data_IF_557622179102
#
_entry.id   IF_557622179102
#
_cell.length_a   1.000
_cell.length_b   1.000
_cell.length_c   1.000
_cell.angle_alpha   90.00
_cell.angle_beta   90.00
_cell.angle_gamma   90.00
#
_symmetry.space_group_name_H-M   'P 1'
#
loop_
_entity.id
_entity.type
_entity.pdbx_description
1 polymer ?
#
# COMPACT_ATOMS: atom_id res chain seq x y z
N UNK A 1 -33.64 22.39 -1.62
CA UNK A 1 -32.42 21.78 -1.41
C UNK A 1 -31.62 21.54 -3.17
N UNK A 2 -31.02 22.24 -2.82
CA UNK A 2 -30.47 22.67 -4.59
C UNK A 2 -29.83 21.38 -5.19
N UNK A 3 -29.83 21.38 -6.42
CA UNK A 3 -29.43 20.76 -7.71
C UNK A 3 -28.28 20.76 -7.89
N UNK A 4 -27.14 21.22 -7.12
CA UNK A 4 -25.75 21.43 -7.60
C UNK A 4 -24.93 20.23 -6.49
N UNK A 5 -25.72 19.32 -5.83
CA UNK A 5 -25.11 18.07 -5.01
C UNK A 5 -24.78 16.82 -6.36
N UNK A 6 -25.23 17.05 -7.27
CA UNK A 6 -25.25 15.90 -8.08
C UNK A 6 -23.88 15.12 -8.66
N UNK A 7 -22.74 16.08 -8.58
CA UNK A 7 -21.30 15.52 -9.36
C UNK A 7 -20.33 15.74 -8.47
N UNK A 8 -20.31 16.37 -6.91
CA UNK A 8 -19.44 16.99 -5.82
C UNK A 8 -18.86 15.36 -5.55
N UNK A 9 -17.26 15.40 -5.17
CA UNK A 9 -16.38 14.83 -4.82
C UNK A 9 -16.35 15.18 -3.09
N UNK A 10 -17.36 14.34 -2.69
CA UNK A 10 -17.90 14.72 -0.84
C UNK A 10 -16.61 14.74 -0.38
N UNK A 11 -15.83 15.47 0.20
CA UNK A 11 -14.76 15.19 1.27
C UNK A 11 -15.21 14.16 2.19
N UNK A 12 -16.30 14.16 2.42
CA UNK A 12 -16.92 12.99 3.50
C UNK A 12 -16.64 11.23 3.02
N UNK A 13 -16.83 11.49 1.79
CA UNK A 13 -16.40 9.90 1.12
C UNK A 13 -14.96 9.33 1.59
N UNK A 14 -13.64 10.29 1.28
CA UNK A 14 -12.42 10.10 1.65
C UNK A 14 -12.42 10.22 3.05
N UNK A 15 -13.33 10.81 4.00
CA UNK A 15 -12.95 10.35 5.41
C UNK A 15 -13.20 9.26 5.99
N UNK A 16 -13.66 8.23 5.76
CA UNK A 16 -14.25 6.87 5.51
C UNK A 16 -13.04 6.64 5.12
N UNK A 17 -12.62 6.22 3.40
CA UNK A 17 -11.53 5.46 2.70
C UNK A 17 -10.18 5.88 4.10
N UNK A 18 -10.09 6.86 4.65
CA UNK A 18 -8.42 6.81 4.67
C UNK A 18 -8.03 5.85 6.18
N UNK A 19 -9.00 6.00 7.65
CA UNK A 19 -9.49 5.32 8.19
C UNK A 19 -9.02 3.38 8.17
N UNK A 20 -9.65 3.17 6.58
CA UNK A 20 -9.23 1.77 6.21
C UNK A 20 -8.10 1.37 5.43
N UNK A 21 -7.67 2.67 4.14
CA UNK A 21 -6.41 2.33 4.30
C UNK A 21 -4.94 2.46 5.12
N UNK A 22 -5.00 2.95 6.03
CA UNK A 22 -4.09 3.45 7.24
C UNK A 22 -4.31 1.56 8.27
N UNK A 23 -5.68 1.27 8.20
CA UNK A 23 -5.95 -0.45 8.96
C UNK A 23 -5.30 -1.15 7.87
N UNK A 24 -5.49 -0.90 6.50
CA UNK A 24 -4.44 -1.74 5.86
C UNK A 24 -2.92 -1.11 5.82
N UNK A 25 -2.59 -0.55 5.87
CA UNK A 25 -1.01 -0.05 6.68
C UNK A 25 -0.27 -1.03 7.48
N UNK A 26 -1.09 -1.12 8.46
CA UNK A 26 -0.85 -1.74 9.43
C UNK A 26 -0.90 -3.55 10.19
N UNK A 27 -2.47 -3.52 9.05
CA UNK A 27 -1.92 -5.24 8.66
C UNK A 27 -0.76 -5.52 7.85
N UNK A 28 -0.54 -4.92 6.77
CA UNK A 28 0.43 -5.21 5.83
C UNK A 28 2.02 -5.30 6.94
N UNK A 29 2.35 -4.28 7.44
CA UNK A 29 3.22 -4.21 8.79
C UNK A 29 3.27 -5.59 9.51
N UNK A 30 2.29 -5.83 10.24
CA UNK A 30 1.75 -6.88 10.83
C UNK A 30 2.43 -8.12 10.31
N UNK A 31 1.90 -8.52 9.31
CA UNK A 31 2.01 -9.93 8.10
C UNK A 31 3.39 -9.42 7.46
N UNK A 32 4.33 -8.57 7.43
CA UNK A 32 5.38 -8.92 7.40
C UNK A 32 6.11 -9.03 8.32
N UNK A 33 6.15 -8.45 9.22
CA UNK A 33 6.95 -9.04 10.89
C UNK A 33 6.68 -10.35 11.43
N UNK A 34 5.37 -10.79 10.91
CA UNK A 34 5.61 -12.33 10.55
C UNK A 34 5.56 -13.69 9.58
N UNK A 35 6.28 -12.90 8.80
CA UNK A 35 6.29 -13.35 6.95
C UNK A 35 6.69 -14.99 7.36
N UNK A 36 8.13 -14.98 8.60
CA UNK A 36 8.55 -16.39 8.74
C UNK A 36 7.91 -17.51 9.20
N UNK A 37 7.12 -16.47 10.07
CA UNK A 37 5.70 -17.84 10.77
C UNK A 37 4.45 -18.31 10.05
N UNK A 38 4.42 -17.64 8.89
CA UNK A 38 3.47 -17.85 8.16
C UNK A 38 3.61 -18.87 6.71
N UNK A 39 3.31 -19.96 7.28
CA UNK A 39 3.52 -21.01 6.22
C UNK A 39 3.29 -20.62 4.55
N UNK A 40 1.76 -19.68 4.51
CA UNK A 40 1.46 -19.34 2.97
C UNK A 40 1.46 -17.89 3.12
N UNK A 41 2.52 -17.30 3.17
CA UNK A 41 2.28 -15.89 3.36
C UNK A 41 2.21 -15.26 2.14
N UNK A 42 2.69 -15.69 0.92
CA UNK A 42 2.44 -15.14 -0.42
C UNK A 42 1.00 -15.22 -0.45
N UNK A 43 0.14 -16.86 -0.92
CA UNK A 43 -1.13 -16.91 -0.48
C UNK A 43 -1.79 -15.50 0.26
N UNK A 44 -1.75 -15.84 1.38
CA UNK A 44 -2.06 -14.48 2.28
C UNK A 44 -2.03 -12.78 1.62
N UNK A 45 -0.94 -13.10 1.13
CA UNK A 45 -1.06 -11.22 0.51
C UNK A 45 -1.29 -11.18 -0.52
N UNK A 46 -1.40 -12.34 -1.88
CA UNK A 46 -1.56 -12.20 -3.07
C UNK A 46 -3.52 -12.60 -3.17
N UNK A 47 -4.08 -12.97 -2.43
CA UNK A 47 -5.52 -13.88 -2.25
C UNK A 47 -5.79 -12.94 -1.22
N UNK A 48 -5.24 -13.31 0.40
CA UNK A 48 -6.12 -12.87 1.41
C UNK A 48 -6.51 -11.42 1.54
N UNK A 49 -5.54 -10.64 1.10
CA UNK A 49 -5.38 -9.26 1.28
C UNK A 49 -6.35 -8.71 0.07
N UNK A 50 -6.60 -8.48 -0.82
CA UNK A 50 -7.51 -8.12 -1.84
C UNK A 50 -8.81 -8.26 -1.33
N UNK A 51 -8.98 -10.10 -1.07
CA UNK A 51 -10.37 -10.29 -0.42
C UNK A 51 -10.88 -9.80 0.86
N UNK A 52 -9.87 -9.39 1.72
CA UNK A 52 -9.63 -8.59 2.68
C UNK A 52 -10.30 -6.97 2.25
N UNK A 53 -9.81 -6.43 1.75
CA UNK A 53 -10.42 -5.32 1.29
C UNK A 53 -11.58 -5.23 0.40
N UNK A 54 -11.83 -5.75 -0.33
CA UNK A 54 -13.31 -6.32 -0.41
C UNK A 54 -14.80 -6.37 0.29
N UNK A 55 -14.24 -6.98 1.32
CA UNK A 55 -15.19 -7.17 2.44
C UNK A 55 -15.28 -5.82 3.27
N UNK A 56 -14.16 -5.41 3.22
CA UNK A 56 -14.41 -3.54 4.23
C UNK A 56 -15.02 -2.99 3.47
N UNK A 57 -14.77 -2.89 2.12
CA UNK A 57 -15.21 -1.62 0.96
C UNK A 57 -16.63 -1.91 0.59
N UNK A 58 -17.28 -3.54 0.51
CA UNK A 58 -18.53 -4.00 0.92
C UNK A 58 -19.57 -3.10 2.07
N UNK A 59 -18.38 -3.51 3.47
CA UNK A 59 -19.22 -2.89 4.55
C UNK A 59 -19.43 -1.22 3.90
N UNK A 60 -17.94 -0.93 3.73
CA UNK A 60 -18.32 0.69 3.75
C UNK A 60 -19.43 1.42 3.04
N UNK A 61 -19.60 0.68 1.09
CA UNK A 61 -20.35 0.82 0.98
C UNK A 61 -21.63 0.84 0.82
N UNK A 62 -22.02 -0.09 1.64
CA UNK A 62 -23.55 -0.36 2.60
C UNK A 62 -23.89 1.00 3.47
N UNK A 63 -22.87 1.06 4.10
CA UNK A 63 -22.60 2.37 5.30
C UNK A 63 -23.24 4.00 3.99
N UNK A 64 -22.44 3.66 3.35
CA UNK A 64 -22.46 5.58 2.45
C UNK A 64 -24.08 4.97 1.71
N UNK A 65 -24.30 3.91 1.22
CA UNK A 65 -25.76 4.18 0.47
C UNK A 65 -27.05 4.10 1.21
N UNK A 66 -26.47 3.97 3.37
CA UNK A 66 -27.45 3.92 4.23
C UNK A 66 -27.60 5.65 4.54
N UNK A 67 -26.54 6.15 4.55
CA UNK A 67 -26.23 7.44 4.43
C UNK A 67 -26.85 8.36 3.91
N UNK A 68 -26.41 8.18 2.77
CA UNK A 68 -26.94 8.98 1.86
C UNK A 68 -28.06 8.59 0.60
N UNK A 69 -28.77 7.52 0.17
CA UNK A 69 -29.85 7.24 -0.61
C UNK A 69 -31.09 6.42 0.63
N UNK A 70 -30.51 6.80 1.66
CA UNK A 70 -31.76 5.74 3.10
C UNK A 70 -32.23 4.78 2.53
N UNK A 71 -31.75 4.04 1.90
CA UNK A 71 -31.85 2.69 0.93
C UNK A 71 -30.92 1.91 0.91
N UNK A 72 -30.67 0.46 1.73
CA UNK A 72 -29.49 -0.52 0.89
C UNK A 72 -30.37 -1.45 0.00
N UNK A 73 -28.50 -1.58 -0.80
CA UNK A 73 -28.99 -2.11 -2.23
C UNK A 73 -27.03 -2.71 -2.00
N UNK A 74 -27.91 -4.00 -1.79
CA UNK A 74 -26.30 -4.76 -1.33
C UNK A 74 -25.55 -5.26 -2.70
N UNK A 75 -26.47 -5.60 -3.93
CA UNK A 75 -25.77 -6.18 -5.10
C UNK A 75 -25.49 -4.43 -5.71
N UNK A 76 -25.82 -3.02 -5.82
CA UNK A 76 -25.07 -2.34 -5.63
C UNK A 76 -23.65 -2.31 -4.99
N UNK A 77 -23.41 -2.34 -3.70
CA UNK A 77 -22.71 -2.46 -2.89
C UNK A 77 -21.83 -3.24 -2.75
N UNK A 78 -22.03 -4.26 -3.41
CA UNK A 78 -21.10 -5.74 -3.74
C UNK A 78 -20.21 -5.25 -5.05
N UNK A 79 -20.99 -4.71 -5.95
CA UNK A 79 -20.53 -4.14 -7.71
C UNK A 79 -19.81 -3.36 -7.26
N UNK A 80 -19.86 -2.57 -6.08
CA UNK A 80 -19.14 -0.81 -5.95
C UNK A 80 -17.52 -1.48 -5.00
N UNK A 81 -18.00 -2.77 -4.51
CA UNK A 81 -16.52 -3.25 -3.77
C UNK A 81 -15.60 -4.23 -5.07
N UNK A 82 -15.86 -4.92 -6.32
CA UNK A 82 -15.07 -5.55 -7.17
C UNK A 82 -14.29 -4.07 -7.32
N UNK A 83 -13.63 -2.85 -7.88
CA UNK A 83 -12.84 -2.43 -8.16
C UNK A 83 -11.49 -2.57 -6.91
N UNK A 84 -12.04 -2.35 -5.65
CA UNK A 84 -10.98 -2.71 -4.57
C UNK A 84 -10.09 -3.98 -4.71
N UNK A 85 -10.91 -5.27 -5.20
CA UNK A 85 -10.08 -6.35 -5.21
C UNK A 85 -8.98 -5.67 -6.62
N UNK A 86 -8.77 -5.44 -7.43
CA UNK A 86 -8.60 -4.85 -8.49
C UNK A 86 -7.18 -3.98 -8.33
N UNK A 87 -7.87 -3.08 -7.60
CA UNK A 87 -6.80 -2.16 -7.65
C UNK A 87 -5.83 -2.70 -6.07
N UNK A 88 -6.29 -3.06 -5.72
CA UNK A 88 -4.97 -3.63 -4.58
C UNK A 88 -4.61 -4.64 -4.90
N UNK A 89 -4.56 -5.58 -6.06
CA UNK A 89 -3.78 -6.77 -6.97
C UNK A 89 -3.14 -5.80 -7.13
N UNK A 90 -3.35 -4.74 -7.99
CA UNK A 90 -1.80 -3.77 -8.85
C UNK A 90 -1.37 -3.05 -7.74
N UNK A 91 -1.77 -2.47 -6.93
CA UNK A 91 -1.00 -2.47 -5.57
C UNK A 91 0.39 -3.57 -4.85
N UNK A 92 -0.34 -4.23 -4.74
CA UNK A 92 0.64 -6.14 -4.21
C UNK A 92 1.56 -6.02 -5.56
N UNK A 93 1.18 -6.14 -6.97
CA UNK A 93 2.09 -6.26 -7.96
C UNK A 93 3.38 -5.04 -8.22
N UNK A 94 2.93 -3.91 -8.03
CA UNK A 94 3.49 -2.71 -8.26
C UNK A 94 4.21 -2.80 -6.84
N UNK A 95 3.82 -3.14 -5.74
CA UNK A 95 4.88 -3.35 -4.75
C UNK A 95 6.15 -4.50 -4.96
N UNK A 96 5.57 -5.92 -5.46
CA UNK A 96 6.65 -6.60 -5.40
C UNK A 96 7.89 -6.45 -6.58
N UNK A 97 7.55 -5.48 -7.53
CA UNK A 97 8.88 -4.94 -8.24
C UNK A 97 9.71 -3.88 -7.09
N UNK A 98 11.17 -4.14 -7.00
CA UNK A 98 12.15 -3.69 -6.03
C UNK A 98 12.50 -2.57 -6.17
N UNK A 99 12.45 -2.00 -7.82
CA UNK A 99 12.44 -0.87 -8.37
C UNK A 99 11.71 0.30 -7.44
N UNK A 100 10.53 -0.13 -7.58
CA UNK A 100 9.24 0.51 -7.17
C UNK A 100 9.15 0.80 -5.63
N UNK A 101 10.10 0.09 -4.93
CA UNK A 101 9.97 -0.02 -3.57
C UNK A 101 11.30 1.34 -3.01
N UNK A 102 11.78 0.99 -3.84
CA UNK A 102 13.06 1.89 -3.57
C UNK A 102 12.72 3.57 -2.75
N UNK A 103 12.05 4.49 -3.40
CA UNK A 103 11.63 6.21 -3.10
C UNK A 103 11.15 5.45 -1.71
N UNK A 104 10.30 4.62 -1.05
CA UNK A 104 9.61 4.66 -0.26
C UNK A 104 10.52 4.29 0.77
N UNK A 105 11.33 3.20 0.61
CA UNK A 105 12.34 2.51 1.68
C UNK A 105 13.48 3.55 1.65
N UNK A 106 13.84 4.76 1.07
CA UNK A 106 14.50 5.50 1.16
C UNK A 106 14.25 6.63 1.87
N UNK A 107 12.99 6.76 2.79
CA UNK A 107 12.16 7.86 3.33
C UNK A 107 12.38 6.80 4.79
N UNK A 108 11.75 5.53 4.81
CA UNK A 108 11.83 4.95 5.78
C UNK A 108 12.86 4.28 6.40
N UNK A 109 13.55 4.21 5.35
CA UNK A 109 14.61 3.47 6.47
C UNK A 109 15.75 4.34 7.06
N UNK A 110 16.19 5.73 7.32
CA UNK A 110 16.77 6.26 7.99
C UNK A 110 15.92 6.54 9.62
N UNK A 111 14.76 6.40 9.45
CA UNK A 111 13.76 6.34 10.84
C UNK A 111 13.86 5.37 11.52
N UNK A 112 14.45 3.47 10.79
CA UNK A 112 14.63 2.37 11.42
C UNK A 112 15.54 2.02 11.47
N UNK A 113 16.87 2.48 10.96
CA UNK A 113 17.82 2.50 10.96
C UNK A 113 19.53 3.15 11.89
N UNK A 114 18.54 4.40 11.78
CA UNK A 114 19.28 5.58 12.00
C UNK A 114 20.37 6.04 10.92
N UNK A 115 21.03 7.42 11.31
CA UNK A 115 21.43 7.75 10.15
C UNK A 115 22.70 7.48 9.03
N UNK A 116 23.25 5.79 8.95
CA UNK A 116 24.51 5.27 8.81
C UNK A 116 24.16 4.56 7.24
N UNK A 117 22.56 4.50 6.82
CA UNK A 117 22.70 3.94 5.20
C UNK A 117 22.06 4.59 4.48
N UNK A 118 23.23 5.28 3.42
CA UNK A 118 23.12 5.90 2.33
C UNK A 118 22.16 5.02 0.80
N UNK A 119 21.27 4.53 0.82
CA UNK A 119 20.53 3.44 -0.07
C UNK A 119 20.41 3.86 -1.01
N UNK A 120 21.32 5.26 -1.77
CA UNK A 120 21.41 5.80 -3.13
C UNK A 120 22.02 4.84 -3.96
N UNK A 121 23.19 4.47 -3.27
CA UNK A 121 24.20 3.98 -4.03
C UNK A 121 23.92 2.11 -4.67
N UNK A 122 22.60 1.66 -4.30
CA UNK A 122 22.56 0.74 -5.51
C UNK A 122 22.07 -0.18 -6.76
N UNK A 123 22.26 1.35 -7.17
CA UNK A 123 21.71 0.94 -9.13
C UNK A 123 22.86 1.75 -9.98
N UNK A 124 23.74 2.19 -9.52
CA UNK A 124 24.70 3.09 -10.39
C UNK A 124 26.02 1.78 -10.47
N UNK A 125 25.95 1.34 -11.99
CA UNK A 125 27.43 0.65 -12.19
C UNK A 125 27.98 2.07 -13.12
N UNK A 126 28.63 3.06 -12.05
CA UNK A 126 28.97 4.10 -12.36
C UNK A 126 30.86 3.91 -12.18
N UNK A 127 31.89 3.48 -13.10
CA UNK A 127 33.10 3.21 -12.86
C UNK A 127 33.65 4.95 -12.28
N UNK A 128 33.28 4.93 -10.94
CA UNK A 128 34.25 6.04 -10.61
C UNK A 128 35.50 6.06 -10.27
N UNK A 129 36.01 5.92 -11.78
CA UNK A 129 37.55 5.93 -11.65
C UNK A 129 38.28 7.10 -10.72
N UNK A 130 39.26 7.34 -10.05
CA UNK A 130 40.39 8.50 -9.54
C UNK A 130 39.48 8.78 -7.93
N UNK A 131 39.60 7.89 -7.14
CA UNK A 131 39.57 8.48 -5.68
C UNK A 131 41.02 7.49 -5.16
N UNK A 132 42.15 8.37 -5.07
CA UNK A 132 43.28 8.12 -4.84
C UNK A 132 43.39 8.46 -2.83
N UNK A 133 43.96 7.38 -2.40
CA UNK A 133 44.72 8.06 -1.13
C UNK A 133 43.33 7.15 0.45
N UNK A 134 43.89 6.47 0.80
CA UNK A 134 44.17 5.75 2.40
C UNK A 134 42.80 5.70 2.77
N UNK A 135 41.91 4.86 2.64
CA UNK A 135 41.58 4.16 3.98
C UNK A 135 40.76 3.15 3.19
N UNK A 136 40.76 1.74 4.36
CA UNK A 136 39.89 0.52 4.46
C UNK A 136 38.66 0.47 3.75
N UNK A 137 38.58 0.67 1.92
CA UNK A 137 37.95 0.75 1.18
C UNK A 137 37.77 -0.47 0.54
N UNK A 138 37.67 -2.07 1.41
CA UNK A 138 37.01 -2.73 0.65
C UNK A 138 35.79 -2.81 1.43
N UNK A 139 35.00 -4.11 0.50
CA UNK A 139 33.66 -4.02 1.14
C UNK A 139 32.89 -3.07 1.18
N UNK A 140 32.36 -2.63 0.47
CA UNK A 140 30.96 -1.99 0.71
C UNK A 140 30.08 -2.82 0.35
N UNK A 141 29.64 -3.58 0.94
CA UNK A 141 28.46 -4.37 1.10
C UNK A 141 28.02 -4.06 0.60
N UNK A 142 27.07 -4.53 -0.95
CA UNK A 142 26.40 -4.12 -2.37
C UNK A 142 24.83 -4.15 -0.99
N UNK A 143 24.64 -3.57 -0.45
CA UNK A 143 23.09 -3.34 0.49
C UNK A 143 22.13 -3.47 -0.80
N UNK A 144 21.91 -4.63 -0.94
CA UNK A 144 20.66 -4.94 -2.28
C UNK A 144 19.10 -4.06 -0.67
N UNK A 145 18.13 -4.28 -1.26
CA UNK A 145 16.97 -3.77 -0.68
C UNK A 145 16.39 -4.69 0.01
N UNK A 146 16.83 -5.97 -0.86
CA UNK A 146 16.44 -7.00 -0.27
C UNK A 146 16.62 -7.79 0.75
N UNK A 147 18.24 -7.47 0.93
CA UNK A 147 19.13 -7.24 2.19
C UNK A 147 19.11 -6.57 3.40
N UNK A 148 17.87 -5.20 3.30
CA UNK A 148 17.84 -3.90 4.74
C UNK A 148 16.00 -5.04 5.02
N UNK A 149 15.54 -5.37 3.97
CA UNK A 149 14.23 -6.10 4.06
C UNK A 149 14.34 -6.99 4.79
N UNK A 150 15.17 -8.07 4.54
CA UNK A 150 15.36 -9.31 5.39
C UNK A 150 15.67 -9.40 6.25
N UNK A 151 16.34 -7.84 7.16
CA UNK A 151 17.18 -7.54 8.58
C UNK A 151 16.34 -6.93 8.96
N UNK A 152 15.22 -6.07 9.09
CA UNK A 152 14.59 -4.90 8.82
C UNK A 152 12.74 -5.05 8.66
N UNK A 153 11.93 -6.25 8.54
CA UNK A 153 11.10 -6.45 7.87
C UNK A 153 9.32 -5.79 8.16
N UNK A 154 9.89 -4.68 9.05
CA UNK A 154 9.46 -3.63 9.59
C UNK A 154 9.65 -2.27 7.85
N UNK A 155 10.12 -2.42 7.51
CA UNK A 155 10.42 -1.03 6.17
C UNK A 155 10.15 -2.36 4.70
N UNK A 156 10.11 -3.76 5.34
CA UNK A 156 9.53 -4.10 3.89
C UNK A 156 7.68 -4.20 3.69
N UNK A 157 7.15 -3.86 5.51
CA UNK A 157 5.66 -3.80 5.34
C UNK A 157 5.32 -2.38 4.98
N UNK A 158 5.99 -1.33 5.33
CA UNK A 158 5.61 -0.04 5.13
C UNK A 158 6.07 0.16 3.42
N UNK A 159 7.09 -0.26 2.93
CA UNK A 159 7.14 -0.18 1.37
C UNK A 159 5.75 -0.90 0.65
N UNK A 160 5.68 -2.06 0.94
CA UNK A 160 4.05 -2.45 0.92
C UNK A 160 2.87 -1.88 1.10
N UNK A 161 2.77 -1.75 2.30
CA UNK A 161 1.60 -0.96 3.06
C UNK A 161 1.07 0.43 2.23
N UNK A 162 2.28 0.80 2.06
CA UNK A 162 2.33 2.20 1.40
C UNK A 162 1.14 2.20 -0.09
N UNK A 163 1.76 1.50 -0.80
CA UNK A 163 1.76 1.07 -2.09
C UNK A 163 -0.12 0.75 -2.68
N UNK A 164 -0.26 -0.03 -0.89
CA UNK A 164 -1.74 -1.04 -0.68
C UNK A 164 -2.62 0.12 -0.30
N UNK A 165 -2.38 1.09 0.59
CA UNK A 165 -2.91 2.04 1.07
C UNK A 165 -3.20 3.19 -0.19
N UNK A 166 -2.46 3.57 -0.71
CA UNK A 166 -2.78 3.85 -2.01
C UNK A 166 -4.06 3.35 -3.21
N UNK A 167 -3.42 2.00 -3.35
CA UNK A 167 -4.54 1.19 -4.07
C UNK A 167 -5.70 1.04 -3.55
N UNK A 168 -5.93 1.02 -2.44
CA UNK A 168 -7.09 0.90 -1.43
C UNK A 168 -7.89 2.75 -1.56
N UNK A 169 -7.24 3.58 -1.44
CA UNK A 169 -7.77 5.32 -1.62
C UNK A 169 -8.51 5.19 -3.27
N UNK A 170 -7.47 4.92 -4.00
CA UNK A 170 -8.06 4.47 -5.66
C UNK A 170 -9.71 3.72 -5.75
N UNK A 171 -9.04 2.43 -4.97
CA UNK A 171 -10.14 1.29 -5.56
C UNK A 171 -12.06 1.82 -4.91
N UNK A 172 -11.79 2.75 -3.75
CA UNK A 172 -12.50 3.10 -3.00
C UNK A 172 -13.36 4.38 -3.61
N UNK A 173 -12.94 5.27 -4.26
CA UNK A 173 -13.18 6.48 -5.15
C UNK A 173 -13.94 6.10 -6.39
N UNK A 174 -13.16 5.15 -7.01
CA UNK A 174 -14.10 4.03 -8.31
C UNK A 174 -15.40 3.33 -7.52
N UNK A 175 -14.92 3.12 -6.31
CA UNK A 175 -16.32 1.77 -6.00
C UNK A 175 -17.21 2.79 -5.43
N UNK A 176 -17.10 3.66 -4.74
CA UNK A 176 -18.28 5.06 -4.33
C UNK A 176 -18.79 5.35 -5.31
N UNK A 177 -18.20 5.79 -6.50
CA UNK A 177 -19.14 6.16 -7.82
C UNK A 177 -20.16 5.01 -8.69
N UNK A 178 -20.01 4.04 -8.01
CA UNK A 178 -20.92 2.81 -8.98
C UNK A 178 -21.85 3.09 -7.12
N UNK A 179 -21.80 2.66 -6.21
CA UNK A 179 -22.68 2.07 -4.83
C UNK A 179 -23.29 3.18 -4.87
N UNK A 180 -22.59 4.76 -4.41
CA UNK A 180 -23.52 5.45 -4.56
C UNK A 180 -24.46 6.38 -5.26
N UNK A 181 -24.67 5.56 -6.61
CA UNK A 181 -26.26 5.86 -7.65
C UNK A 181 -27.40 5.02 -6.95
N UNK A 182 -27.65 5.77 -6.41
CA UNK A 182 -29.54 5.61 -6.01
C UNK A 182 -29.87 5.84 -7.12
#
# INVERSE_FOLDING_TARGET
MSEQDKNGFRFDSLLLGVPVALLFVMITIMLFQFKDSITYFKVVLWVGLPLLAAILMFGVNLINQSSSCNTINAGKALLGSIPSIVTVLIGVAVSSISYCRIPVASVCTPLFIGETVNIVTANRNIPLNNVKNNSKRCCSSTLTLESVESKYPIIAGMDHGFYIMFSILFGFVFGNSIATIC
#
